data_IF_942301688159
#
_entry.id   IF_942301688159
#
_cell.length_a   1.000
_cell.length_b   1.000
_cell.length_c   1.000
_cell.angle_alpha   90.00
_cell.angle_beta   90.00
_cell.angle_gamma   90.00
#
_symmetry.space_group_name_H-M   'P 1'
#
loop_
_entity.id
_entity.type
_entity.pdbx_description
1 polymer ?
#
# COMPACT_ATOMS: atom_id res chain seq x y z
N UNK A 1 2.56 -7.98 -15.20
CA UNK A 1 1.79 -8.12 -13.84
C UNK A 1 2.14 -7.42 -12.88
N UNK A 2 1.74 -6.51 -12.44
CA UNK A 2 1.94 -5.33 -11.19
C UNK A 2 2.13 -6.31 -9.59
N UNK A 3 3.22 -7.12 -9.48
CA UNK A 3 2.81 -7.60 -7.81
C UNK A 3 4.31 -6.76 -7.36
N UNK A 4 5.07 -6.03 -7.96
CA UNK A 4 5.70 -5.31 -7.54
C UNK A 4 5.35 -4.08 -6.09
N UNK A 5 4.39 -4.02 -6.11
CA UNK A 5 3.92 -2.87 -5.12
C UNK A 5 4.24 -3.25 -3.66
N UNK A 6 4.29 -4.06 -3.20
CA UNK A 6 4.53 -5.03 -1.60
C UNK A 6 6.06 -4.06 -1.22
N UNK A 7 6.70 -5.09 -2.61
CA UNK A 7 8.17 -4.87 -2.62
C UNK A 7 8.83 -3.33 -2.64
N UNK A 8 7.94 -2.56 -3.13
CA UNK A 8 8.26 -1.25 -3.48
C UNK A 8 7.94 -0.23 -2.25
N UNK A 9 6.56 -0.91 -1.56
CA UNK A 9 6.53 -0.16 -0.21
C UNK A 9 7.62 -0.73 1.07
N UNK A 10 7.96 -2.11 1.07
CA UNK A 10 8.64 -2.56 1.84
C UNK A 10 9.96 -2.01 1.67
N UNK A 11 10.70 -1.64 0.69
CA UNK A 11 12.10 -0.83 0.45
C UNK A 11 11.90 0.00 0.78
N UNK A 12 10.68 1.35 0.79
CA UNK A 12 10.80 2.68 0.93
C UNK A 12 10.43 2.64 2.20
N UNK A 13 9.74 2.02 3.14
CA UNK A 13 9.59 1.46 4.67
C UNK A 13 10.41 1.06 5.05
N UNK A 14 11.65 0.89 4.52
CA UNK A 14 12.71 0.46 5.39
C UNK A 14 13.49 1.68 5.52
N UNK A 15 13.29 2.32 3.83
CA UNK A 15 14.23 3.18 3.36
C UNK A 15 14.00 4.67 4.45
N UNK A 16 12.62 5.32 4.62
CA UNK A 16 12.12 6.12 5.33
C UNK A 16 12.42 5.75 6.84
N UNK A 17 12.41 4.49 7.51
CA UNK A 17 12.40 4.49 8.82
C UNK A 17 12.61 2.93 8.92
N UNK A 18 14.18 3.15 9.28
CA UNK A 18 15.10 2.36 9.47
C UNK A 18 14.64 1.94 11.07
N UNK A 19 14.11 0.46 11.33
CA UNK A 19 13.52 0.28 12.35
C UNK A 19 12.11 0.00 12.91
N UNK A 20 11.84 0.91 12.03
CA UNK A 20 9.75 1.31 11.81
C UNK A 20 9.42 -0.71 11.60
N UNK A 21 8.06 -0.60 11.81
CA UNK A 21 7.39 -2.13 11.78
C UNK A 21 6.73 -1.79 10.35
N UNK A 22 7.15 -2.74 9.17
CA UNK A 22 6.92 -2.82 7.81
C UNK A 22 5.67 -3.35 8.01
N UNK A 23 4.18 -2.86 7.77
CA UNK A 23 3.38 -3.37 7.59
C UNK A 23 3.19 -4.73 6.68
N UNK A 24 2.52 -6.18 7.13
CA UNK A 24 2.68 -6.78 6.59
C UNK A 24 1.96 -7.06 4.94
N UNK A 25 2.56 -8.07 3.95
CA UNK A 25 1.22 -7.85 2.89
C UNK A 25 -0.14 -7.93 2.92
N UNK A 26 -0.61 -8.97 3.84
CA UNK A 26 -1.77 -8.41 3.78
C UNK A 26 -2.60 -7.13 4.32
N UNK A 27 -1.90 -6.65 5.31
CA UNK A 27 -2.42 -5.17 5.73
C UNK A 27 -2.11 -4.22 4.68
N UNK A 28 -1.08 -4.54 3.90
CA UNK A 28 -0.91 -3.31 2.66
C UNK A 28 -2.10 -3.61 1.31
N UNK A 29 -2.76 -4.72 0.99
CA UNK A 29 -3.54 -5.04 0.06
C UNK A 29 -5.03 -4.57 0.95
N UNK A 30 -5.30 -4.71 2.41
CA UNK A 30 -6.41 -4.09 2.91
C UNK A 30 -6.35 -3.02 2.85
N UNK A 31 -5.47 -2.14 3.13
CA UNK A 31 -5.01 -0.51 3.17
C UNK A 31 -5.25 -0.09 1.45
N UNK A 32 -4.84 -0.77 0.68
CA UNK A 32 -5.07 -0.41 -0.71
C UNK A 32 -6.54 -0.85 -1.33
N UNK A 33 -6.98 -1.56 -0.91
CA UNK A 33 -8.31 -2.20 -1.30
C UNK A 33 -9.67 -1.29 -0.51
N UNK A 34 -9.00 -0.73 0.73
CA UNK A 34 -10.11 -0.03 1.63
C UNK A 34 -9.61 1.33 0.90
N UNK A 35 -8.69 1.72 0.32
CA UNK A 35 -8.40 3.03 -0.78
C UNK A 35 -9.07 2.99 -1.98
N UNK A 36 -9.41 2.31 -2.63
CA UNK A 36 -9.89 2.09 -3.47
C UNK A 36 -11.46 2.08 -3.48
N UNK A 37 -11.91 1.47 -2.57
CA UNK A 37 -12.84 1.10 -2.17
C UNK A 37 -13.82 2.15 -1.40
N UNK A 38 -12.99 3.37 -0.62
CA UNK A 38 -13.27 4.72 -0.01
C UNK A 38 -13.14 5.66 -1.35
N UNK A 39 -12.43 5.24 -2.19
CA UNK A 39 -11.96 6.39 -3.34
C UNK A 39 -12.98 5.76 -4.63
N UNK A 40 -14.21 5.48 -4.71
CA UNK A 40 -15.08 5.40 -5.95
C UNK A 40 -15.23 6.92 -6.59
N UNK A 41 -14.95 7.67 -5.82
CA UNK A 41 -15.45 9.04 -6.03
C UNK A 41 -14.36 9.78 -7.70
N UNK A 42 -13.52 8.99 -8.30
CA UNK A 42 -12.98 9.08 -9.31
C UNK A 42 -13.97 8.96 -10.31
N UNK A 43 -15.23 8.36 -10.16
CA UNK A 43 -16.11 8.24 -11.27
C UNK A 43 -17.92 9.13 -10.96
N UNK A 44 -16.68 10.65 -10.11
CA UNK A 44 -17.75 11.79 -9.91
C UNK A 44 -17.63 12.93 -10.40
N UNK A 45 -17.89 13.23 -12.19
CA UNK A 45 -17.77 14.03 -12.90
C UNK A 45 -16.52 14.40 -13.78
#
# INVERSE_FOLDING_TARGET
MGDDAYATYAAHQRAVHPGGVVMTEREFWRVRHAEQDANPGSRCC
#
